data_IF_083001924809
#
_entry.id   IF_083001924809
#
_cell.length_a   1.000
_cell.length_b   1.000
_cell.length_c   1.000
_cell.angle_alpha   90.00
_cell.angle_beta   90.00
_cell.angle_gamma   90.00
#
_symmetry.space_group_name_H-M   'P 1'
#
loop_
_entity.id
_entity.type
_entity.pdbx_description
1 polymer ?
#
# COMPACT_ATOMS: atom_id res chain seq x y z
N UNK A 1 1.54 -5.82 -13.36
CA UNK A 1 0.78 -4.88 -12.87
C UNK A 1 -0.91 -5.13 -12.08
N UNK A 2 -0.95 -6.38 -11.60
CA UNK A 2 -2.12 -6.77 -11.54
C UNK A 2 -3.00 -5.73 -11.09
N UNK A 3 -4.33 -5.41 -10.69
CA UNK A 3 -5.09 -4.58 -10.22
C UNK A 3 -5.89 -5.55 -8.82
N UNK A 4 -5.29 -5.22 -7.38
CA UNK A 4 -6.10 -6.15 -6.63
C UNK A 4 -7.42 -5.60 -6.09
N UNK A 5 -7.73 -4.32 -6.12
CA UNK A 5 -9.04 -3.58 -5.91
C UNK A 5 -9.42 -3.12 -6.74
N UNK A 6 -10.34 -3.21 -7.51
CA UNK A 6 -11.14 -2.40 -8.22
C UNK A 6 -12.65 -1.65 -7.49
N UNK A 7 -12.84 -0.44 -7.01
CA UNK A 7 -13.60 0.48 -6.66
C UNK A 7 -14.74 0.79 -7.43
N UNK A 8 -16.10 0.51 -7.94
CA UNK A 8 -16.96 0.92 -9.05
C UNK A 8 -17.84 2.11 -8.07
N UNK A 9 -18.12 2.69 -8.48
CA UNK A 9 -18.89 3.83 -7.79
C UNK A 9 -20.22 4.43 -9.00
N UNK A 10 -21.42 4.14 -8.87
CA UNK A 10 -22.68 3.84 -9.46
C UNK A 10 -23.80 4.84 -9.01
N UNK A 11 -23.81 6.00 -9.25
CA UNK A 11 -24.99 7.08 -9.15
C UNK A 11 -25.45 7.86 -10.30
N UNK A 12 -27.01 7.55 -10.25
CA UNK A 12 -27.85 7.80 -11.85
C UNK A 12 -28.60 8.86 -11.73
N UNK A 13 -28.27 9.45 -10.26
CA UNK A 13 -28.71 10.79 -10.23
C UNK A 13 -28.29 12.10 -9.40
N UNK A 14 -26.15 11.88 -9.51
CA UNK A 14 -25.48 12.90 -8.31
C UNK A 14 -24.88 13.89 -10.08
N UNK A 15 -24.70 14.47 -9.77
CA UNK A 15 -23.64 15.88 -10.39
C UNK A 15 -22.33 14.77 -10.17
N UNK A 16 -21.64 14.54 -11.24
CA UNK A 16 -20.57 14.05 -11.38
C UNK A 16 -18.73 14.86 -10.62
N UNK A 17 -18.92 16.57 -9.81
CA UNK A 17 -18.12 16.71 -9.35
C UNK A 17 -18.56 16.11 -7.50
N UNK A 18 -19.57 15.58 -7.05
CA UNK A 18 -20.10 15.40 -6.01
C UNK A 18 -19.93 13.51 -5.69
N UNK A 19 -19.54 12.56 -6.99
CA UNK A 19 -19.19 11.27 -6.92
C UNK A 19 -18.00 11.40 -6.80
N UNK A 20 -16.88 12.32 -7.44
CA UNK A 20 -15.82 12.43 -7.36
C UNK A 20 -15.46 13.00 -6.51
N UNK A 21 -15.99 14.24 -5.13
CA UNK A 21 -15.39 14.24 -4.01
C UNK A 21 -15.93 13.25 -3.00
N UNK A 22 -17.04 12.52 -3.30
CA UNK A 22 -17.33 11.13 -2.15
C UNK A 22 -15.72 10.31 -2.20
N UNK A 23 -15.92 10.06 -4.20
CA UNK A 23 -14.32 8.69 -3.92
C UNK A 23 -13.18 9.26 -3.40
N UNK A 24 -12.88 10.84 -3.81
CA UNK A 24 -11.73 11.10 -3.31
C UNK A 24 -11.18 11.06 -1.49
N UNK A 25 -12.44 11.26 -0.71
CA UNK A 25 -12.63 11.81 0.66
C UNK A 25 -12.10 9.72 1.06
N UNK A 26 -12.88 9.19 0.25
CA UNK A 26 -12.58 7.18 0.97
C UNK A 26 -10.95 6.70 0.13
N UNK A 27 -10.77 7.68 -0.74
CA UNK A 27 -9.13 7.58 -1.19
C UNK A 27 -8.46 8.19 0.20
N UNK A 28 -8.41 8.97 0.92
CA UNK A 28 -7.90 10.00 1.46
C UNK A 28 -7.49 8.98 2.85
N UNK A 29 -9.31 8.65 3.30
CA UNK A 29 -9.47 7.86 4.26
C UNK A 29 -8.05 6.57 4.16
N UNK A 30 -8.46 5.82 3.26
CA UNK A 30 -6.92 4.81 2.78
C UNK A 30 -5.80 4.91 2.72
N UNK A 31 -5.60 6.12 2.20
CA UNK A 31 -3.95 7.10 2.02
C UNK A 31 -3.40 7.28 3.66
N UNK A 32 -4.50 7.48 4.72
CA UNK A 32 -4.30 7.48 5.92
C UNK A 32 -4.23 6.50 6.49
N UNK A 33 -5.26 5.62 6.31
CA UNK A 33 -4.61 4.36 7.28
C UNK A 33 -3.43 3.33 7.22
N UNK A 34 -3.22 3.67 5.35
CA UNK A 34 -1.82 2.85 5.05
C UNK A 34 -0.81 3.87 5.38
N UNK A 35 -0.49 4.86 5.27
CA UNK A 35 0.42 5.90 5.83
C UNK A 35 0.69 5.09 7.39
N UNK A 36 -0.13 5.39 7.97
CA UNK A 36 -0.19 5.04 9.63
C UNK A 36 0.23 3.63 9.56
N UNK A 37 0.08 2.53 8.84
CA UNK A 37 1.03 1.53 8.81
C UNK A 37 2.12 0.95 8.86
N UNK A 38 2.64 1.62 7.77
CA UNK A 38 3.88 1.96 7.03
C UNK A 38 4.64 2.92 8.01
N UNK A 39 4.07 3.92 8.98
CA UNK A 39 4.78 4.81 10.39
C UNK A 39 5.21 3.85 10.95
N UNK A 40 4.01 2.52 11.22
CA UNK A 40 4.33 1.81 12.39
C UNK A 40 5.74 0.84 11.87
N UNK A 41 5.38 0.09 10.67
CA UNK A 41 6.49 -0.46 10.19
C UNK A 41 8.09 0.07 10.09
N UNK A 42 7.55 1.65 9.36
CA UNK A 42 9.47 2.23 9.55
C UNK A 42 10.01 2.40 10.64
N UNK A 43 9.06 2.61 11.74
CA UNK A 43 9.24 2.95 12.92
C UNK A 43 10.71 1.62 13.74
N UNK A 44 9.32 0.14 13.68
CA UNK A 44 9.68 -1.06 13.72
C UNK A 44 11.42 -1.56 13.64
N UNK A 45 11.15 -0.85 12.23
CA UNK A 45 12.93 -1.35 11.87
C UNK A 45 13.86 -0.28 12.03
N UNK A 46 13.56 1.09 12.38
CA UNK A 46 14.60 1.71 12.58
C UNK A 46 14.92 1.29 14.33
N UNK A 47 14.02 0.67 15.37
CA UNK A 47 14.49 0.30 16.31
C UNK A 47 15.29 -1.32 16.24
N UNK A 48 14.83 -1.75 15.51
CA UNK A 48 15.58 -2.80 14.96
C UNK A 48 17.14 -2.42 14.55
N UNK A 49 17.12 -1.70 13.69
CA UNK A 49 18.38 -0.85 13.02
C UNK A 49 19.37 -0.38 14.22
N UNK A 50 18.65 0.34 15.46
CA UNK A 50 19.74 0.31 16.85
C UNK A 50 19.64 -1.26 17.19
N UNK A 51 19.40 -2.08 17.15
CA UNK A 51 19.96 -3.40 17.80
C UNK A 51 21.50 -3.39 17.30
N UNK A 52 22.35 -4.32 17.81
CA UNK A 52 23.73 -4.05 17.31
C UNK A 52 23.87 -5.50 16.19
N UNK A 53 22.91 -5.40 15.55
CA UNK A 53 22.89 -6.40 14.28
C UNK A 53 23.59 -6.78 13.74
N UNK A 54 23.95 -8.02 13.66
CA UNK A 54 25.23 -8.76 12.71
C UNK A 54 24.88 -7.95 11.20
N UNK A 55 26.11 -7.60 10.19
CA UNK A 55 25.90 -6.98 9.23
C UNK A 55 25.11 -7.66 8.35
N UNK A 56 24.10 -8.74 7.90
CA UNK A 56 23.59 -9.49 7.05
C UNK A 56 22.25 -8.81 7.17
N UNK A 57 22.14 -8.91 8.59
CA UNK A 57 20.57 -8.71 9.22
C UNK A 57 20.06 -7.35 9.05
N UNK A 58 21.09 -6.25 9.55
CA UNK A 58 21.59 -5.22 8.99
C UNK A 58 21.37 -4.91 7.81
N UNK A 59 21.62 -5.17 7.04
CA UNK A 59 21.26 -5.34 5.39
C UNK A 59 20.14 -5.31 4.93
N UNK A 60 19.61 -6.53 5.57
CA UNK A 60 18.11 -7.09 5.41
C UNK A 60 16.84 -5.99 5.50
N UNK A 61 17.33 -5.29 6.92
CA UNK A 61 16.27 -4.70 7.55
C UNK A 61 16.51 -3.31 6.77
N UNK A 62 17.85 -3.12 6.56
CA UNK A 62 17.43 -1.54 5.49
C UNK A 62 17.22 -1.79 4.25
N UNK A 63 17.32 -3.01 3.62
CA UNK A 63 16.71 -2.95 2.07
C UNK A 63 15.40 -3.28 2.35
N UNK A 64 14.46 -4.02 3.42
CA UNK A 64 13.07 -4.02 3.59
C UNK A 64 12.25 -2.66 4.53
N UNK A 65 12.88 -1.64 4.68
CA UNK A 65 13.01 -0.26 5.15
C UNK A 65 13.04 0.49 4.10
N UNK A 66 13.74 0.48 2.98
CA UNK A 66 14.01 1.46 1.92
C UNK A 66 12.86 1.21 0.87
N UNK A 67 12.57 -0.14 1.02
CA UNK A 67 11.31 -0.67 0.03
C UNK A 67 10.15 -0.19 0.49
N UNK A 68 9.70 -0.36 1.58
CA UNK A 68 8.46 0.21 2.29
C UNK A 68 8.53 1.93 1.97
N UNK A 69 9.52 2.26 2.36
CA UNK A 69 9.55 3.46 1.65
C UNK A 69 9.48 4.46 0.75
N UNK A 70 10.04 3.61 -0.46
CA UNK A 70 10.24 3.87 -1.32
C UNK A 70 8.81 3.48 -2.28
N UNK A 71 7.88 2.43 -1.25
CA UNK A 71 6.70 2.18 -2.05
C UNK A 71 5.66 3.00 -1.31
N UNK A 72 5.46 3.99 -0.22
CA UNK A 72 4.67 5.01 0.21
C UNK A 72 4.69 5.85 -0.55
N UNK A 73 6.04 6.27 -1.40
CA UNK A 73 6.65 7.52 -1.24
C UNK A 73 6.40 7.99 -3.01
N UNK A 74 5.80 6.47 -3.44
CA UNK A 74 5.55 6.23 -4.70
C UNK A 74 4.38 6.75 -5.50
N UNK A 75 4.42 7.10 -6.30
CA UNK A 75 3.59 7.59 -7.43
C UNK A 75 1.97 6.17 -7.75
N UNK A 76 2.83 5.25 -7.35
CA UNK A 76 2.21 3.93 -7.59
C UNK A 76 0.87 3.51 -6.50
N UNK A 77 1.36 4.61 -5.22
CA UNK A 77 1.05 3.96 -3.96
C UNK A 77 -0.63 4.49 -3.81
N UNK A 78 -1.42 3.78 -3.62
CA UNK A 78 -3.08 4.34 -3.35
C UNK A 78 -3.44 5.84 -4.51
N UNK A 79 -3.19 5.49 -5.47
CA UNK A 79 -2.87 6.52 -6.84
C UNK A 79 -4.43 6.42 -7.26
N UNK A 80 -5.18 7.34 -7.58
CA UNK A 80 -6.85 7.41 -7.87
C UNK A 80 -6.16 7.87 -9.93
N UNK A 81 -6.90 6.88 -10.08
CA UNK A 81 -7.19 7.10 -11.45
C UNK A 81 -8.51 6.89 -12.02
N UNK A 82 -9.07 7.88 -11.92
CA UNK A 82 -10.71 8.31 -12.64
C UNK A 82 -10.53 8.15 -13.74
N UNK A 83 -11.74 7.49 -14.38
CA UNK A 83 -12.23 7.72 -15.90
C UNK A 83 -13.40 7.83 -15.85
N UNK A 84 -14.12 8.83 -15.94
CA UNK A 84 -15.42 9.06 -16.14
C UNK A 84 -16.01 8.70 -17.33
N UNK A 85 -16.98 7.75 -17.40
CA UNK A 85 -17.47 7.29 -18.30
C UNK A 85 -19.08 7.81 -18.48
N UNK A 86 -19.30 8.89 -19.21
CA UNK A 86 -20.60 8.77 -19.36
C UNK A 86 -21.33 8.12 -20.22
N UNK A 87 -22.07 7.53 -20.10
CA UNK A 87 -23.45 6.96 -20.94
C UNK A 87 -24.55 7.34 -21.18
N UNK A 88 -25.37 7.91 -22.14
CA UNK A 88 -26.61 8.52 -22.30
C UNK A 88 -27.72 7.92 -21.71
N UNK A 89 -27.54 6.85 -20.86
CA UNK A 89 -28.95 5.85 -20.18
C UNK A 89 -28.69 5.27 -18.88
N UNK A 90 -27.31 5.66 -18.40
CA UNK A 90 -26.71 4.93 -17.04
C UNK A 90 -26.08 6.14 -15.92
N UNK A 91 -26.06 6.94 -16.08
CA UNK A 91 -25.98 8.12 -15.30
C UNK A 91 -23.83 8.40 -15.65
N UNK A 92 -23.71 8.84 -14.52
CA UNK A 92 -21.71 9.00 -14.65
C UNK A 92 -21.23 7.52 -14.04
N UNK A 93 -20.46 6.88 -14.47
CA UNK A 93 -19.54 6.28 -13.88
C UNK A 93 -18.05 6.55 -13.44
N UNK A 94 -17.82 6.46 -12.36
CA UNK A 94 -16.45 6.62 -11.62
C UNK A 94 -15.70 5.09 -11.64
N UNK A 95 -14.95 4.83 -12.35
CA UNK A 95 -14.15 3.83 -11.45
C UNK A 95 -12.68 4.41 -11.27
N UNK A 96 -12.43 3.47 -9.70
CA UNK A 96 -11.73 4.20 -8.85
C UNK A 96 -10.70 2.50 -9.04
N UNK A 97 -9.55 2.88 -9.57
CA UNK A 97 -8.29 1.85 -9.47
C UNK A 97 -7.42 2.00 -8.30
N UNK A 98 -7.56 1.26 -7.42
CA UNK A 98 -6.55 1.53 -6.49
C UNK A 98 -5.14 0.95 -6.56
N UNK A 99 -4.07 1.01 -6.35
CA UNK A 99 -3.36 0.26 -5.98
C UNK A 99 -2.19 -0.16 -4.68
N UNK A 100 -2.58 -1.27 -4.15
CA UNK A 100 -2.22 -1.48 -3.00
C UNK A 100 -0.76 -2.34 -2.83
N UNK A 101 -0.57 -3.13 -3.97
CA UNK A 101 0.66 -3.76 -4.60
C UNK A 101 1.93 -3.25 -4.67
N UNK A 102 2.59 -3.65 -4.04
CA UNK A 102 4.19 -3.42 -4.70
C UNK A 102 5.18 -4.81 -4.92
N UNK A 103 5.04 -4.70 -5.68
CA UNK A 103 6.10 -6.50 -6.29
C UNK A 103 8.05 -6.51 -5.71
N UNK A 104 7.92 -5.61 -5.52
CA UNK A 104 9.23 -6.14 -3.99
C UNK A 104 9.25 -6.33 -2.68
N UNK A 105 7.52 -5.28 -2.28
CA UNK A 105 7.69 -5.98 -0.90
C UNK A 105 6.74 -7.21 -1.17
N UNK A 106 5.93 -7.77 -1.91
CA UNK A 106 5.51 -9.11 -2.44
C UNK A 106 6.91 -10.08 -2.48
N UNK A 107 8.06 -9.83 -3.01
CA UNK A 107 9.27 -10.86 -3.08
C UNK A 107 9.51 -10.69 -1.93
N UNK A 108 9.65 -9.98 -0.83
CA UNK A 108 9.68 -9.95 0.66
C UNK A 108 9.36 -10.84 1.51
N UNK A 109 7.59 -10.88 1.04
CA UNK A 109 6.51 -11.23 1.49
C UNK A 109 5.13 -10.91 2.71
N UNK A 110 5.89 -9.59 2.23
CA UNK A 110 5.25 -8.02 2.79
C UNK A 110 3.69 -7.93 1.77
N UNK A 111 2.68 -7.93 2.62
CA UNK A 111 1.67 -7.08 1.58
C UNK A 111 1.05 -6.18 2.56
N UNK A 112 0.86 -5.06 2.24
CA UNK A 112 0.14 -4.03 3.55
C UNK A 112 -1.17 -4.29 3.38
N UNK A 113 -1.87 -5.19 2.86
CA UNK A 113 -3.44 -5.55 3.43
C UNK A 113 -3.51 -6.39 4.27
N UNK A 114 -2.44 -7.21 4.53
CA UNK A 114 -2.36 -8.14 5.65
C UNK A 114 -2.71 -7.33 7.09
N UNK A 115 -2.51 -8.08 8.17
CA UNK A 115 -2.43 -7.45 9.29
C UNK A 115 -1.17 -6.93 10.32
N UNK A 116 -1.19 -6.23 10.97
CA UNK A 116 -0.03 -5.28 10.65
C UNK A 116 1.18 -6.64 11.99
N UNK A 117 0.48 -7.13 12.52
CA UNK A 117 1.07 -8.20 13.21
C UNK A 117 1.77 -9.39 12.74
N UNK A 118 0.89 -9.72 11.80
CA UNK A 118 1.53 -11.12 10.81
C UNK A 118 2.60 -10.48 9.96
N UNK A 119 2.28 -8.73 9.33
CA UNK A 119 3.54 -8.31 8.82
C UNK A 119 5.10 -8.51 9.51
N UNK A 120 4.74 -7.54 10.63
CA UNK A 120 6.03 -7.81 11.95
C UNK A 120 6.65 -9.24 11.78
N UNK A 121 5.27 -10.35 11.91
CA UNK A 121 6.24 -11.57 12.02
C UNK A 121 6.91 -12.02 10.64
N UNK A 122 6.54 -11.59 9.56
CA UNK A 122 7.19 -11.76 8.24
C UNK A 122 8.65 -11.18 7.79
N UNK A 123 8.58 -9.89 8.38
CA UNK A 123 9.41 -8.82 8.65
C UNK A 123 10.50 -10.17 9.23
N UNK A 124 10.35 -10.28 10.39
CA UNK A 124 11.52 -10.58 11.62
C UNK A 124 12.07 -11.66 10.75
N UNK A 125 10.91 -12.72 10.48
CA UNK A 125 11.49 -14.05 9.77
C UNK A 125 12.17 -14.11 8.17
N UNK A 126 12.15 -12.94 7.80
CA UNK A 126 12.79 -12.48 6.84
C UNK A 126 14.61 -11.91 7.63
N UNK A 127 14.26 -11.18 8.26
CA UNK A 127 15.16 -10.44 8.70
C UNK A 127 16.60 -12.25 9.25
N UNK A 128 15.88 -12.89 10.05
CA UNK A 128 16.25 -14.28 10.71
C UNK A 128 16.63 -15.11 9.89
N UNK A 129 16.28 -15.13 8.68
CA UNK A 129 16.48 -16.27 8.06
C UNK A 129 17.66 -16.31 7.38
N UNK A 130 18.49 -17.77 7.94
CA UNK A 130 20.15 -17.66 7.44
C UNK A 130 19.95 -18.57 5.98
N UNK A 131 20.86 -17.82 5.24
CA UNK A 131 21.05 -18.19 3.84
C UNK A 131 21.38 -19.99 3.94
N UNK A 132 20.87 -20.73 3.43
CA UNK A 132 20.98 -21.81 2.94
C UNK A 132 22.63 -22.15 2.56
N UNK A 133 23.52 -22.67 3.19
CA UNK A 133 24.80 -23.16 2.69
C UNK A 133 25.33 -23.54 1.71
#
# INVERSE_FOLDING_TARGET
>A
MEIKKEYIYNNTNAIFEEVYKEAQKNIDKLRYFYNEKANVLTHFLTVKLMENLEKDKENKTRKIFNTIVDFVCSDNFLNLKSHPVYKENSGFKVTLKINTTNEELLKLGIDLENNIFDIIKTIENQIDEEKPN
#
